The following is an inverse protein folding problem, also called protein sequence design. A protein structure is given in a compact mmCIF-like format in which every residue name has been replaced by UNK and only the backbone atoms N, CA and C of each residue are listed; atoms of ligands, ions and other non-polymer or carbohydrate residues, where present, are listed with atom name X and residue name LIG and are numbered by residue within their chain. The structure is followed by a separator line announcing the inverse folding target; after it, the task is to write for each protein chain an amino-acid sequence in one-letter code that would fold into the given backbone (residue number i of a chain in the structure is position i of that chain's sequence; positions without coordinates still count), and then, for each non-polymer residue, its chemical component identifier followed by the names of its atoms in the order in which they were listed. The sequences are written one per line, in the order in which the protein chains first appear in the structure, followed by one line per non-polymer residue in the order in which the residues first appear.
data_IF_551874618383
#
_entry.id   IF_551874618383
#
_cell.length_a   1.000
_cell.length_b   1.000
_cell.length_c   1.000
_cell.angle_alpha   90.00
_cell.angle_beta   90.00
_cell.angle_gamma   90.00
#
_symmetry.space_group_name_H-M   'P 1'
#
loop_
_entity.id
_entity.type
_entity.pdbx_description
1 polymer ?
#
# COMPACT_ATOMS: atom_id res chain seq x y z
N UNK A 1 30.63 50.34 8.48
CA UNK A 1 30.87 48.49 8.38
C UNK A 1 29.31 47.96 8.36
N UNK A 2 28.60 47.69 7.38
CA UNK A 2 27.47 47.13 7.53
C UNK A 2 27.72 45.21 6.72
N UNK A 3 27.24 45.10 8.32
CA UNK A 3 26.99 43.10 8.35
C UNK A 3 25.84 42.59 7.32
N UNK A 4 26.44 42.29 6.64
CA UNK A 4 25.51 41.17 5.91
C UNK A 4 25.50 39.97 6.27
N UNK A 5 24.48 39.49 6.91
CA UNK A 5 23.79 38.62 7.25
C UNK A 5 23.41 37.50 6.57
N UNK A 6 24.27 36.41 5.59
CA UNK A 6 23.85 35.23 4.72
C UNK A 6 22.89 34.55 5.68
N UNK A 7 22.07 34.19 5.54
CA UNK A 7 20.67 33.22 5.61
C UNK A 7 20.86 32.43 4.78
N UNK A 8 21.42 31.20 5.17
CA UNK A 8 21.63 29.83 4.58
C UNK A 8 20.55 29.24 4.95
N UNK A 9 19.61 29.22 3.74
CA UNK A 9 18.68 28.29 3.60
C UNK A 9 18.88 26.65 3.62
N UNK A 10 19.01 26.18 5.11
CA UNK A 10 19.32 24.56 4.32
C UNK A 10 17.80 24.00 3.81
N UNK A 11 17.58 23.94 2.72
CA UNK A 11 16.84 22.89 2.36
C UNK A 11 17.19 21.95 2.60
N UNK A 12 16.77 21.33 3.40
CA UNK A 12 16.61 19.62 3.20
C UNK A 12 16.11 19.26 1.35
N UNK A 13 17.02 18.69 1.09
CA UNK A 13 16.50 17.86 0.07
C UNK A 13 15.95 16.77 0.36
N UNK A 14 14.83 16.01 0.70
CA UNK A 14 14.13 14.87 0.96
C UNK A 14 14.51 14.03 -0.39
N UNK A 15 15.35 13.47 -0.55
CA UNK A 15 15.53 12.29 -1.49
C UNK A 15 14.85 11.19 -1.33
N UNK A 16 14.21 10.82 -2.47
CA UNK A 16 13.03 9.66 -2.32
C UNK A 16 14.22 8.24 -2.69
N UNK A 17 14.14 6.98 -1.86
CA UNK A 17 14.99 5.86 -2.03
C UNK A 17 15.47 5.40 -3.43
N UNK A 18 16.30 6.25 -3.59
CA UNK A 18 16.93 5.90 -5.16
C UNK A 18 16.98 4.20 -5.05
N UNK A 19 17.68 3.76 -3.85
CA UNK A 19 17.64 1.88 -3.86
C UNK A 19 16.84 1.59 -4.80
N UNK A 20 15.51 2.03 -4.10
CA UNK A 20 13.68 1.36 -4.67
C UNK A 20 13.50 1.59 -6.13
N UNK A 21 14.27 2.68 -7.04
CA UNK A 21 13.44 3.08 -7.67
C UNK A 21 13.97 1.56 -9.30
N UNK A 22 13.02 1.49 -9.96
CA UNK A 22 13.04 0.54 -11.19
C UNK A 22 13.76 0.77 -11.36
N UNK A 23 14.69 1.09 -12.48
CA UNK A 23 14.95 1.57 -13.69
C UNK A 23 15.10 0.80 -14.80
N UNK A 24 14.77 -0.20 -14.68
CA UNK A 24 14.80 -1.25 -16.13
C UNK A 24 13.29 -2.37 -15.66
N UNK A 25 12.48 -1.97 -16.59
CA UNK A 25 11.60 -3.06 -16.62
C UNK A 25 11.00 -3.11 -18.39
N UNK A 26 11.82 -4.61 -19.09
CA UNK A 26 11.20 -4.54 -20.25
C UNK A 26 10.35 -4.77 -20.61
N UNK A 27 10.29 -3.66 -21.94
CA UNK A 27 8.96 -3.57 -22.79
C UNK A 27 7.67 -2.68 -21.97
N UNK A 28 8.33 -2.53 -20.78
CA UNK A 28 7.21 -1.71 -19.94
C UNK A 28 6.84 -0.26 -20.81
N UNK A 29 5.41 -0.07 -21.06
CA UNK A 29 5.17 1.18 -21.79
C UNK A 29 4.98 2.22 -21.02
N UNK A 30 5.09 2.49 -19.75
CA UNK A 30 5.53 4.26 -19.03
C UNK A 30 6.41 4.29 -18.58
N UNK A 31 6.52 5.34 -18.44
CA UNK A 31 7.90 6.07 -18.13
C UNK A 31 7.76 6.96 -16.73
N UNK A 32 6.80 6.60 -16.16
CA UNK A 32 6.46 6.81 -15.02
C UNK A 32 7.35 6.37 -13.77
N UNK A 33 7.61 6.89 -12.64
CA UNK A 33 8.31 6.66 -11.56
C UNK A 33 7.64 5.15 -10.40
N UNK A 34 8.07 4.19 -10.61
CA UNK A 34 7.73 3.16 -10.03
C UNK A 34 8.96 2.52 -8.97
N UNK A 35 8.42 2.14 -7.80
CA UNK A 35 9.97 2.16 -6.62
C UNK A 35 9.09 0.43 -6.42
N UNK A 36 10.19 -0.36 -6.02
CA UNK A 36 10.12 -1.60 -5.17
C UNK A 36 11.16 -1.41 -4.62
N UNK A 37 10.55 -1.99 -3.17
CA UNK A 37 11.78 -2.22 -1.94
C UNK A 37 10.90 -3.42 -0.87
N UNK A 38 10.92 -2.71 0.44
CA UNK A 38 10.73 -3.52 1.85
C UNK A 38 10.67 -2.20 2.68
N UNK A 39 9.67 -2.58 3.14
CA UNK A 39 9.27 -1.60 4.56
C UNK A 39 9.27 -2.32 5.63
N UNK A 40 10.08 -1.74 6.33
CA UNK A 40 10.62 -2.11 7.45
C UNK A 40 9.54 -2.47 8.84
N UNK A 41 9.26 -3.40 9.26
CA UNK A 41 8.32 -3.83 10.24
C UNK A 41 8.42 -4.14 11.88
N UNK A 42 9.63 -4.54 11.76
CA UNK A 42 10.20 -5.15 13.18
C UNK A 42 12.09 -5.59 12.76
N UNK A 43 12.54 -6.05 13.42
CA UNK A 43 14.08 -6.89 13.57
C UNK A 43 13.50 -7.60 12.62
N UNK A 44 12.55 -8.87 12.25
CA UNK A 44 12.68 -9.61 11.53
C UNK A 44 11.30 -9.70 10.65
N UNK A 45 10.30 -8.73 10.39
CA UNK A 45 9.31 -9.01 9.65
C UNK A 45 9.76 -7.03 8.36
N UNK A 46 9.68 -7.73 7.17
CA UNK A 46 9.39 -6.30 6.49
C UNK A 46 8.60 -6.87 5.34
N UNK A 47 7.64 -5.52 5.23
CA UNK A 47 6.88 -6.00 4.20
C UNK A 47 6.93 -5.26 2.36
N UNK A 48 7.24 -6.33 1.71
CA UNK A 48 7.44 -5.75 0.45
C UNK A 48 6.17 -4.80 -0.05
N UNK A 49 6.67 -3.69 -0.85
CA UNK A 49 5.65 -3.32 -1.70
C UNK A 49 6.46 -2.85 -3.23
N UNK A 50 5.27 -2.43 -4.07
CA UNK A 50 5.26 -1.25 -5.19
C UNK A 50 4.55 -0.13 -5.51
N UNK A 51 5.33 0.75 -5.62
CA UNK A 51 4.83 2.36 -5.28
C UNK A 51 5.05 2.94 -6.72
N UNK A 52 3.85 3.26 -7.21
CA UNK A 52 3.82 3.43 -8.71
C UNK A 52 3.35 5.15 -8.77
N UNK A 53 3.42 5.62 -9.36
CA UNK A 53 3.41 7.42 -9.14
C UNK A 53 2.40 7.92 -10.11
N UNK A 54 1.43 8.59 -10.21
CA UNK A 54 0.24 8.58 -11.31
C UNK A 54 0.76 9.33 -12.58
N UNK A 55 -0.16 8.86 -13.62
CA UNK A 55 0.25 9.37 -15.16
C UNK A 55 0.25 10.57 -15.10
N UNK A 56 -0.03 11.13 -14.52
CA UNK A 56 -0.30 13.25 -14.25
C UNK A 56 0.28 13.75 -13.28
N UNK A 57 1.33 14.48 -13.39
CA UNK A 57 1.77 15.05 -12.59
C UNK A 57 0.41 16.10 -12.12
N UNK A 58 0.57 16.41 -10.91
CA UNK A 58 -0.76 16.96 -9.81
C UNK A 58 0.05 16.90 -8.53
N UNK A 59 -0.10 17.85 -8.06
CA UNK A 59 0.23 18.19 -6.72
C UNK A 59 -0.93 17.57 -5.60
N UNK A 60 -2.17 17.50 -6.28
CA UNK A 60 -3.00 17.42 -5.78
C UNK A 60 -3.56 16.12 -5.63
N UNK A 61 -2.73 15.02 -6.54
CA UNK A 61 -3.11 13.83 -6.40
C UNK A 61 -3.02 12.80 -5.30
N UNK A 62 -4.28 12.45 -4.91
CA UNK A 62 -4.13 11.37 -3.52
C UNK A 62 -3.21 10.46 -3.60
N UNK A 63 -2.38 9.71 -2.61
CA UNK A 63 -2.36 8.48 -2.19
C UNK A 63 -3.01 7.66 -2.20
N UNK A 64 -3.42 6.11 -2.99
CA UNK A 64 -4.14 5.24 -2.76
C UNK A 64 -3.31 3.62 -2.21
N UNK A 65 -3.84 2.76 -1.24
CA UNK A 65 -3.15 2.09 -0.65
C UNK A 65 -4.01 0.85 -1.96
N UNK A 66 -3.38 -0.24 -1.86
CA UNK A 66 -4.81 -1.41 -2.28
C UNK A 66 -3.73 -2.71 -1.64
N UNK A 67 -4.54 -3.48 -1.44
CA UNK A 67 -4.10 -4.17 -1.02
C UNK A 67 -5.51 -6.07 -1.59
N UNK A 68 -4.91 -6.88 -2.03
CA UNK A 68 -5.44 -8.01 -2.12
C UNK A 68 -5.96 -9.12 -0.77
N UNK A 69 -6.81 -9.54 -1.10
CA UNK A 69 -7.23 -10.51 0.04
C UNK A 69 -6.08 -11.50 -0.10
N UNK A 70 -7.28 -12.53 0.01
CA UNK A 70 -6.51 -14.45 0.35
C UNK A 70 -7.06 -14.93 1.57
N UNK A 71 -6.55 -14.44 2.52
CA UNK A 71 -5.54 -13.70 3.47
C UNK A 71 -4.25 -14.31 2.16
N UNK A 72 -3.56 -13.65 2.53
CA UNK A 72 -2.00 -13.79 1.95
C UNK A 72 -1.95 -13.77 0.02
N UNK A 73 -2.81 -13.36 -0.34
CA UNK A 73 -2.50 -13.13 -1.96
C UNK A 73 -1.48 -12.03 -2.26
N UNK A 74 -0.74 -11.96 -3.01
CA UNK A 74 0.09 -10.82 -3.36
C UNK A 74 -0.75 -9.82 -4.04
N UNK A 75 -0.53 -8.45 -3.52
CA UNK A 75 -0.88 -7.18 -3.87
C UNK A 75 -0.54 -6.25 -5.00
N UNK A 76 0.46 -7.80 -6.06
CA UNK A 76 1.20 -7.65 -7.06
C UNK A 76 -0.03 -8.03 -8.31
N UNK A 77 -0.63 -8.85 -7.99
CA UNK A 77 -1.89 -9.32 -8.60
C UNK A 77 -2.66 -7.99 -9.24
N UNK A 78 -3.19 -7.17 -8.05
CA UNK A 78 -3.76 -6.28 -8.11
C UNK A 78 -3.10 -4.89 -9.45
N UNK A 79 -1.82 -5.33 -9.42
CA UNK A 79 -0.89 -4.03 -9.74
C UNK A 79 -0.69 -5.05 -11.53
N UNK A 80 -0.45 -6.05 -11.91
CA UNK A 80 -0.44 -6.64 -12.67
C UNK A 80 -1.53 -7.43 -13.83
N UNK A 81 -2.89 -7.58 -13.00
CA UNK A 81 -4.17 -8.05 -13.68
C UNK A 81 -4.90 -7.54 -13.08
N UNK A 82 -5.38 -6.39 -12.22
CA UNK A 82 -6.72 -5.77 -12.17
C UNK A 82 -6.70 -4.36 -12.17
N UNK A 83 -5.60 -3.50 -12.02
CA UNK A 83 -5.94 -1.64 -11.01
C UNK A 83 -4.71 -1.25 -11.42
N UNK A 84 -3.45 -1.58 -11.94
CA UNK A 84 -2.30 -1.20 -12.56
C UNK A 84 -2.18 -0.71 -13.51
N UNK A 85 -1.50 -0.05 -14.00
CA UNK A 85 -0.89 0.48 -15.28
C UNK A 85 -1.23 -0.50 -16.77
N UNK A 86 -0.33 -1.45 -16.46
CA UNK A 86 -0.51 -2.51 -17.44
C UNK A 86 -1.33 -3.78 -16.90
N UNK A 87 -1.84 -4.79 -17.73
CA UNK A 87 -1.84 -6.00 -17.37
C UNK A 87 -0.57 -7.03 -18.24
N UNK A 88 -0.76 -8.04 -17.35
CA UNK A 88 0.21 -9.43 -17.56
C UNK A 88 -0.32 -10.12 -19.21
N UNK A 89 -0.15 -9.93 -20.36
CA UNK A 89 -0.83 -10.83 -21.24
C UNK A 89 0.53 -11.58 -21.67
N UNK A 90 1.04 -13.10 -21.19
CA UNK A 90 2.17 -13.71 -20.97
C UNK A 90 3.24 -13.20 -20.57
N UNK A 91 4.26 -12.91 -21.43
CA UNK A 91 5.62 -12.57 -21.57
C UNK A 91 5.44 -10.96 -21.97
N UNK A 92 4.28 -10.05 -22.37
CA UNK A 92 4.01 -8.75 -22.83
C UNK A 92 3.39 -7.80 -21.13
N UNK A 93 3.68 -6.28 -21.32
CA UNK A 93 2.60 -5.62 -20.44
C UNK A 93 1.42 -5.09 -21.98
N UNK A 94 0.91 -5.18 -21.47
CA UNK A 94 -0.85 -4.49 -22.28
C UNK A 94 -1.50 -3.65 -21.29
N UNK A 95 -1.68 -2.18 -21.94
CA UNK A 95 -1.44 -0.99 -21.67
C UNK A 95 -2.87 -1.52 -21.10
N UNK A 96 -3.59 -1.14 -19.66
CA UNK A 96 -4.48 -1.47 -18.78
C UNK A 96 -5.79 0.72 -19.38
N UNK A 97 -6.27 0.06 -19.89
CA UNK A 97 -7.25 1.58 -20.14
C UNK A 97 -8.40 1.74 -18.87
N UNK A 98 -8.12 1.27 -17.82
CA UNK A 98 -8.79 1.61 -16.37
C UNK A 98 -7.87 1.82 -15.38
N UNK A 99 -6.53 1.76 -15.54
CA UNK A 99 -5.77 1.93 -14.58
C UNK A 99 -6.08 3.24 -13.29
N UNK A 100 -6.00 2.84 -12.23
CA UNK A 100 -6.21 4.07 -11.33
C UNK A 100 -5.07 4.99 -10.71
N UNK A 101 -4.13 4.21 -11.46
CA UNK A 101 -3.04 5.65 -11.81
C UNK A 101 -3.56 6.59 -12.81
N UNK A 102 -4.45 6.70 -13.43
CA UNK A 102 -4.78 7.79 -14.02
C UNK A 102 -5.36 9.16 -12.90
N UNK A 103 -5.48 8.84 -11.97
CA UNK A 103 -6.56 9.39 -10.66
C UNK A 103 -5.45 9.60 -9.75
N UNK A 104 -4.97 8.90 -9.27
CA UNK A 104 -3.68 8.46 -7.81
C UNK A 104 -2.25 7.98 -7.96
N UNK A 105 -1.68 8.26 -7.58
CA UNK A 105 -0.55 7.51 -6.80
C UNK A 105 -0.64 6.40 -6.25
N UNK A 106 -0.73 5.31 -6.70
CA UNK A 106 -0.91 3.33 -5.81
C UNK A 106 0.18 2.97 -5.28
N UNK A 107 0.36 2.82 -4.17
CA UNK A 107 0.76 1.97 -3.36
C UNK A 107 0.37 0.36 -2.92
N UNK A 108 0.83 -0.57 -3.92
CA UNK A 108 0.85 -1.89 -3.53
C UNK A 108 1.24 -2.27 -2.69
N UNK A 109 0.86 -3.10 -1.17
CA UNK A 109 1.53 -3.59 -0.06
C UNK A 109 1.16 -5.26 0.15
N UNK A 110 2.43 -5.72 0.15
CA UNK A 110 2.17 -7.55 -0.10
C UNK A 110 2.27 -7.36 1.37
N UNK A 111 1.02 -8.11 2.11
CA UNK A 111 0.74 -8.19 3.36
C UNK A 111 -0.45 -9.64 4.02
N UNK A 112 -0.42 -9.89 4.59
CA UNK A 112 0.80 -9.66 5.83
C UNK A 112 1.81 -10.21 5.60
N UNK A 113 2.78 -9.96 6.71
CA UNK A 113 4.19 -10.63 6.59
C UNK A 113 4.15 -12.23 5.85
N UNK A 114 5.10 -12.28 4.65
CA UNK A 114 5.15 -13.82 4.34
C UNK A 114 4.49 -13.93 3.28
N UNK A 115 3.71 -12.67 2.98
CA UNK A 115 2.77 -13.06 1.65
C UNK A 115 3.61 -12.40 0.65
N UNK A 116 3.60 -13.05 -0.87
CA UNK A 116 4.55 -12.69 -1.92
C UNK A 116 5.84 -12.65 -1.28
N UNK A 117 6.53 -11.72 -1.63
CA UNK A 117 7.47 -11.13 -1.78
C UNK A 117 7.98 -10.91 -0.44
N UNK A 118 7.15 -10.62 0.93
CA UNK A 118 7.47 -10.03 2.41
C UNK A 118 8.01 -11.17 2.86
N UNK A 119 8.47 -10.61 3.61
CA UNK A 119 9.69 -11.46 4.57
C UNK A 119 9.31 -11.56 6.14
N UNK A 120 9.56 -12.64 6.77
CA UNK A 120 9.60 -13.05 7.99
C UNK A 120 10.77 -13.39 8.53
N UNK A 121 12.02 -13.16 9.15
CA UNK A 121 13.35 -13.76 9.20
C UNK A 121 13.67 -13.87 10.43
N UNK A 122 13.04 -15.12 10.79
CA UNK A 122 12.83 -15.55 12.42
C UNK A 122 12.16 -16.76 12.65
N UNK A 123 13.01 -17.94 12.95
CA UNK A 123 12.81 -18.78 13.82
C UNK A 123 11.89 -19.18 15.03
N UNK A 124 11.30 -18.35 15.54
CA UNK A 124 10.73 -17.96 16.34
C UNK A 124 9.32 -18.27 16.35
N UNK A 125 8.37 -19.56 16.60
CA UNK A 125 7.17 -19.22 16.38
C UNK A 125 6.02 -18.45 16.74
N UNK A 126 6.04 -17.64 17.85
CA UNK A 126 5.26 -16.66 18.32
C UNK A 126 5.43 -15.14 16.97
N UNK A 127 6.77 -15.54 16.39
CA UNK A 127 6.88 -14.08 15.33
C UNK A 127 6.53 -15.08 14.07
N UNK A 128 6.44 -15.88 13.69
CA UNK A 128 5.50 -16.22 12.63
C UNK A 128 3.95 -16.83 12.27
N UNK A 129 3.38 -16.54 13.51
CA UNK A 129 2.15 -16.81 14.42
C UNK A 129 1.24 -15.09 14.09
N UNK A 130 0.44 -15.01 12.83
CA UNK A 130 -0.72 -13.98 12.20
C UNK A 130 -1.76 -13.75 12.14
N UNK A 131 -2.25 -13.15 13.13
CA UNK A 131 -3.57 -12.94 12.82
C UNK A 131 -4.37 -11.72 12.78
N UNK A 132 -5.52 -10.93 12.56
CA UNK A 132 -5.50 -9.63 11.59
C UNK A 132 -5.09 -8.44 12.61
N UNK A 133 -4.90 -8.58 14.27
CA UNK A 133 -4.84 -7.68 14.69
C UNK A 133 -2.85 -7.32 14.63
N UNK A 134 -2.30 -8.35 14.63
CA UNK A 134 -0.90 -8.27 13.78
C UNK A 134 -1.12 -7.57 13.08
N UNK A 135 -1.53 -8.36 11.73
CA UNK A 135 -1.89 -7.72 10.21
C UNK A 135 -1.63 -6.08 10.46
N UNK A 136 -2.87 -5.90 11.02
CA UNK A 136 -3.36 -4.43 10.99
C UNK A 136 -1.91 -3.02 11.69
N UNK A 137 -1.58 -3.88 12.74
CA UNK A 137 -0.64 -3.10 13.37
C UNK A 137 0.87 -2.88 12.53
N UNK A 138 0.87 -4.46 11.48
CA UNK A 138 2.54 -4.35 10.86
C UNK A 138 2.15 -3.34 10.10
N UNK A 139 0.89 -3.23 8.70
CA UNK A 139 0.58 -2.29 8.15
C UNK A 139 0.47 -0.70 8.11
N UNK A 140 -0.07 -0.47 9.51
CA UNK A 140 0.77 0.73 10.25
C UNK A 140 1.98 1.13 10.53
N UNK A 141 2.80 -0.02 10.82
CA UNK A 141 4.32 0.46 10.63
C UNK A 141 4.84 0.51 9.28
N UNK A 142 4.75 -0.23 8.15
CA UNK A 142 5.22 -0.35 7.18
C UNK A 142 4.56 1.00 6.51
N UNK A 143 3.17 1.08 6.34
CA UNK A 143 3.17 3.21 6.25
C UNK A 143 3.93 4.27 6.80
N UNK A 144 3.88 3.89 7.58
CA UNK A 144 5.08 4.89 8.56
C UNK A 144 6.51 4.98 7.84
N UNK A 145 6.67 3.78 7.44
CA UNK A 145 8.54 3.19 6.98
C UNK A 145 8.24 3.89 5.57
N UNK A 146 6.90 3.89 4.80
CA UNK A 146 6.58 4.27 3.92
C UNK A 146 6.75 5.90 3.89
N UNK A 147 6.51 6.92 4.53
CA UNK A 147 6.17 8.35 4.80
C UNK A 147 7.56 8.42 5.01
N UNK A 148 8.14 7.66 5.78
CA UNK A 148 9.81 8.00 6.11
C UNK A 148 10.85 7.93 4.55
N UNK A 149 10.78 7.13 3.98
CA UNK A 149 11.21 6.77 2.49
C UNK A 149 10.49 8.32 1.30
N UNK A 150 9.27 8.36 1.33
CA UNK A 150 8.60 9.46 0.65
C UNK A 150 8.01 10.54 1.05
N UNK A 151 8.82 11.46 1.92
CA UNK A 151 8.41 12.33 2.82
C UNK A 151 6.87 13.11 2.05
N UNK A 152 6.92 13.49 0.99
CA UNK A 152 6.32 14.23 0.17
C UNK A 152 5.05 13.63 -0.16
N UNK A 153 4.76 12.53 0.37
CA UNK A 153 3.51 11.56 0.18
C UNK A 153 2.59 11.78 1.53
N UNK A 154 3.33 12.46 2.77
CA UNK A 154 2.96 12.11 4.03
C UNK A 154 1.38 13.37 3.91
N UNK A 155 1.66 14.82 3.32
CA UNK A 155 0.79 15.88 3.24
C UNK A 155 -0.45 15.56 2.35
N UNK A 156 -0.38 14.36 1.59
CA UNK A 156 -1.50 13.98 0.58
C UNK A 156 -2.68 13.24 1.27
N UNK A 157 -3.74 13.40 0.59
CA UNK A 157 -4.84 12.83 1.29
C UNK A 157 -4.99 11.18 0.73
N UNK A 158 -5.08 10.40 1.72
CA UNK A 158 -4.66 9.28 1.76
C UNK A 158 -6.23 8.34 1.68
N UNK A 159 -5.96 7.36 0.94
CA UNK A 159 -7.25 6.28 1.03
C UNK A 159 -6.46 4.90 0.98
N UNK A 160 -7.67 4.01 1.18
CA UNK A 160 -6.84 2.62 1.34
C UNK A 160 -8.03 1.67 1.19
N UNK A 161 -7.70 0.91 0.09
CA UNK A 161 -8.88 -0.01 -0.52
C UNK A 161 -7.91 -1.17 -0.69
N UNK A 162 -9.12 -2.30 -1.24
CA UNK A 162 -8.82 -3.83 -1.46
C UNK A 162 -9.94 -4.69 -1.81
N UNK A 163 -9.51 -5.80 -1.84
CA UNK A 163 -10.68 -6.74 -2.39
C UNK A 163 -10.86 -8.03 -1.46
N UNK A 164 -12.09 -8.75 -1.63
CA UNK A 164 -12.01 -9.69 -1.01
C UNK A 164 -11.49 -10.32 0.88
N UNK A 165 -10.39 -10.75 1.30
CA UNK A 165 -10.37 -10.46 2.65
C UNK A 165 -9.85 -9.45 2.73
N UNK A 166 -9.22 -8.50 2.01
CA UNK A 166 -9.13 -7.05 2.12
C UNK A 166 -10.15 -6.24 2.94
N UNK A 167 -11.32 -7.08 2.99
CA UNK A 167 -12.71 -5.98 3.48
C UNK A 167 -12.30 -6.23 5.45
N UNK A 168 -11.10 -7.30 5.75
CA UNK A 168 -10.80 -6.96 6.87
C UNK A 168 -9.43 -5.96 7.33
N UNK A 169 -8.54 -6.45 6.14
CA UNK A 169 -7.66 -5.28 6.60
C UNK A 169 -7.40 -3.97 5.90
N UNK A 170 -8.52 -3.63 5.26
CA UNK A 170 -8.83 -2.35 4.79
C UNK A 170 -9.17 -1.24 6.33
N UNK A 171 -10.18 -2.19 6.86
CA UNK A 171 -11.01 -1.37 8.45
C UNK A 171 -10.05 -0.82 9.42
N UNK A 172 -9.52 -2.63 9.65
CA UNK A 172 -8.64 -2.78 10.66
C UNK A 172 -7.51 -1.19 10.58
N UNK A 173 -6.54 -1.61 9.50
CA UNK A 173 -5.73 -0.26 9.28
C UNK A 173 -6.08 0.92 9.22
N UNK A 174 -7.35 1.34 9.10
CA UNK A 174 -7.76 3.02 8.99
C UNK A 174 -8.14 2.91 10.83
N UNK A 175 -8.70 2.10 11.13
CA UNK A 175 -8.87 1.89 12.85
C UNK A 175 -7.91 2.64 13.39
N UNK A 176 -6.58 1.58 12.90
CA UNK A 176 -5.36 1.58 13.58
C UNK A 176 -4.69 3.39 13.06
N UNK A 177 -4.61 3.72 12.08
CA UNK A 177 -4.23 5.05 11.49
C UNK A 177 -5.00 6.36 12.57
N UNK A 178 -6.40 6.13 12.84
CA UNK A 178 -7.35 6.51 13.48
C UNK A 178 -6.82 6.59 14.91
N UNK A 179 -6.37 5.82 15.81
CA UNK A 179 -5.94 5.48 17.04
C UNK A 179 -4.04 6.34 16.90
N UNK A 180 -3.92 5.94 15.74
CA UNK A 180 -2.26 6.80 15.70
C UNK A 180 -2.32 8.15 16.02
N UNK A 181 -3.37 8.70 15.13
CA UNK A 181 -3.84 10.20 14.95
C UNK A 181 -3.87 10.93 16.12
N UNK A 182 -4.46 10.16 17.28
CA UNK A 182 -4.84 10.79 18.50
C UNK A 182 -3.48 10.95 19.00
N UNK A 183 -2.49 10.13 18.72
CA UNK A 183 -0.98 9.90 19.95
C UNK A 183 -0.16 10.96 19.31
N UNK A 184 -0.61 11.56 17.94
CA UNK A 184 0.56 12.31 17.48
C UNK A 184 0.55 13.57 17.13
N UNK A 185 1.66 14.37 17.13
CA UNK A 185 1.50 16.18 17.24
C UNK A 185 1.02 15.83 15.33
N UNK A 186 0.56 17.06 14.73
CA UNK A 186 -0.23 17.48 13.57
C UNK A 186 0.51 17.17 12.99
N UNK A 187 2.02 17.87 12.66
CA UNK A 187 2.67 17.12 11.80
C UNK A 187 2.72 15.64 11.34
N UNK A 188 2.37 15.18 11.91
CA UNK A 188 2.73 13.59 11.95
C UNK A 188 1.38 12.59 11.56
N UNK A 189 0.42 13.25 11.72
CA UNK A 189 -1.07 12.52 11.38
C UNK A 189 -0.79 12.40 10.03
N UNK A 190 -1.49 11.30 9.88
CA UNK A 190 -1.81 10.32 8.61
C UNK A 190 -3.14 11.34 7.48
N UNK A 191 -2.90 11.08 6.84
CA UNK A 191 -4.73 12.16 6.28
C UNK A 191 -5.51 11.50 5.66
N UNK A 192 -5.55 10.51 6.02
CA UNK A 192 -7.29 8.95 5.86
C UNK A 192 -8.16 10.07 5.57
N UNK A 193 -8.65 9.82 4.55
CA UNK A 193 -10.17 10.44 4.13
C UNK A 193 -10.81 9.21 3.47
N UNK A 194 -10.44 8.26 3.21
CA UNK A 194 -11.94 7.02 2.99
C UNK A 194 -11.08 5.79 3.10
N UNK A 195 -11.90 4.85 2.90
CA UNK A 195 -11.73 3.36 2.36
C UNK A 195 -12.58 3.10 1.34
N UNK A 196 -12.39 1.84 0.42
CA UNK A 196 -12.70 1.48 -0.67
C UNK A 196 -12.63 -0.10 -0.07
N UNK A 197 -14.00 -0.75 -0.27
CA UNK A 197 -13.70 -2.16 -0.10
C UNK A 197 -14.68 -2.84 -1.73
N UNK A 198 -13.92 -3.78 -2.17
CA UNK A 198 -14.74 -4.56 -3.56
C UNK A 198 -14.98 -5.86 -2.73
N UNK A 199 -15.83 -5.98 -2.88
CA UNK A 199 -16.25 -7.87 -2.30
C UNK A 199 -15.71 -8.49 -1.10
N UNK A 200 -15.68 -7.14 -0.34
CA UNK A 200 -15.04 -7.76 0.62
C UNK A 200 -16.02 -8.55 1.63
N UNK A 201 -14.79 -9.80 2.73
CA UNK A 201 -15.68 -10.11 4.19
C UNK A 201 -15.35 -9.14 5.08
N UNK A 202 -16.54 -8.53 5.35
CA UNK A 202 -17.32 -7.95 6.04
C UNK A 202 -17.38 -8.44 7.46
N UNK A 203 -18.51 -9.37 7.16
CA UNK A 203 -19.14 -10.35 7.75
C UNK A 203 -19.29 -11.67 7.88
N UNK A 204 -18.37 -12.25 9.04
CA UNK A 204 -18.14 -13.97 8.62
C UNK A 204 -19.50 -14.39 8.80
N UNK A 205 -20.68 -14.15 8.91
CA UNK A 205 -22.29 -14.55 8.75
C UNK A 205 -22.81 -14.20 7.84
N UNK A 206 -22.38 -13.47 7.24
CA UNK A 206 -23.18 -12.81 5.78
C UNK A 206 -22.09 -13.16 4.48
N UNK A 207 -20.72 -13.02 4.71
CA UNK A 207 -20.00 -12.57 3.14
C UNK A 207 -19.14 -13.88 3.05
N UNK A 208 -19.29 -15.10 4.00
CA UNK A 208 -18.81 -16.56 4.28
C UNK A 208 -19.96 -17.74 4.13
N UNK A 209 -19.10 -18.78 4.64
CA UNK A 209 -20.00 -20.06 4.81
C UNK A 209 -20.75 -19.44 6.27
N UNK A 210 -22.18 -19.95 6.80
CA UNK A 210 -22.87 -20.10 5.33
C UNK A 210 -23.79 -19.48 4.24
N UNK A 211 -23.66 -18.32 4.52
CA UNK A 211 -24.34 -17.51 3.29
C UNK A 211 -23.90 -18.03 1.79
N UNK A 212 -22.49 -18.28 1.31
CA UNK A 212 -21.98 -18.44 0.29
C UNK A 212 -22.62 -19.91 -0.46
N UNK A 213 -22.52 -20.86 0.80
CA UNK A 213 -23.45 -21.94 0.67
C UNK A 213 -25.02 -22.06 0.02
N UNK A 214 -25.53 -20.91 1.12
CA UNK A 214 -27.23 -20.64 0.58
C UNK A 214 -27.26 -20.17 -0.82
N UNK A 215 -26.38 -19.62 -0.89
CA UNK A 215 -26.72 -18.66 -2.41
C UNK A 215 -26.66 -19.60 -3.63
N UNK A 216 -25.33 -20.49 -3.68
CA UNK A 216 -25.04 -21.72 -4.73
C UNK A 216 -26.52 -22.46 -4.68
N UNK A 217 -27.01 -22.68 -3.53
CA UNK A 217 -28.06 -23.91 -3.44
C UNK A 217 -29.31 -22.88 -3.84
N UNK A 218 -29.57 -21.87 -4.00
CA UNK A 218 -30.39 -20.92 -4.42
C UNK A 218 -30.60 -21.08 -5.78
N UNK A 219 -29.33 -21.13 -6.50
CA UNK A 219 -29.44 -20.65 -8.08
C UNK A 219 -29.03 -22.08 -9.04
N UNK A 220 -29.53 -23.26 -7.98
CA UNK A 220 -29.57 -24.77 -8.62
C UNK A 220 -30.98 -25.38 -8.63
#
# INVERSE_FOLDING_TARGET
MKSILFLLFLTTIFSQPYSDLVTDLPDYPYKNEMYSGYLTVSSTKSLHYLYHTAHQEGEHLPLLIWFNGGPYCSSLDGWGEENGPCYLEGEKFVKNPYSWNKLANVLYIESPAGAGFSLINSNVESELSMDDDIAAHDNLIALIDFFNKFPSLRDKDLYISGESYAGIYVPMLASEILHYNEKVSDSHKIKLKGILVGNGVTDWKYDTTPATLEFVFTLI
#
